data_IF_067837398147
#
_entry.id   IF_067837398147
#
_cell.length_a   1.000
_cell.length_b   1.000
_cell.length_c   1.000
_cell.angle_alpha   90.00
_cell.angle_beta   90.00
_cell.angle_gamma   90.00
#
_symmetry.space_group_name_H-M   'P 1'
#
loop_
_entity.id
_entity.type
_entity.pdbx_description
1 polymer ?
#
# COMPACT_ATOMS: atom_id res chain seq x y z
N UNK A 1 -5.26 -44.51 7.31
CA UNK A 1 -4.63 -43.16 7.37
C UNK A 1 -5.43 -42.36 8.49
N UNK A 2 -4.67 -41.19 9.56
CA UNK A 2 -5.46 -40.93 10.61
C UNK A 2 -5.51 -39.68 10.02
N UNK A 3 -6.70 -39.12 10.78
CA UNK A 3 -6.73 -37.58 10.45
C UNK A 3 -5.68 -36.52 10.61
N UNK A 4 -4.41 -36.81 12.17
CA UNK A 4 -3.88 -36.00 12.06
C UNK A 4 -2.74 -35.91 11.25
N UNK A 5 -2.84 -36.73 10.31
CA UNK A 5 -1.45 -36.76 9.31
C UNK A 5 -1.66 -35.93 7.71
N UNK A 6 -3.03 -36.21 8.13
CA UNK A 6 -4.28 -35.64 6.57
C UNK A 6 -3.29 -33.91 6.85
N UNK A 7 -3.42 -33.59 8.59
CA UNK A 7 -3.89 -32.46 8.97
C UNK A 7 -2.16 -31.29 8.67
N UNK A 8 -1.57 -32.39 9.35
CA UNK A 8 0.16 -32.17 8.95
C UNK A 8 0.38 -31.95 7.57
N UNK A 9 0.37 -32.68 6.53
CA UNK A 9 0.26 -32.61 5.44
C UNK A 9 0.18 -31.29 4.78
N UNK A 10 -1.08 -31.15 4.94
CA UNK A 10 -1.85 -29.99 4.97
C UNK A 10 -0.92 -28.83 5.04
N UNK A 11 -0.58 -28.80 6.25
CA UNK A 11 0.00 -27.81 6.91
C UNK A 11 1.65 -27.68 6.31
N UNK A 12 1.96 -28.74 6.52
CA UNK A 12 3.78 -28.82 5.39
C UNK A 12 3.34 -28.13 4.37
N UNK A 13 2.30 -28.69 3.49
CA UNK A 13 2.02 -27.99 2.09
C UNK A 13 1.80 -26.59 1.71
N UNK A 14 1.00 -26.05 3.04
CA UNK A 14 0.74 -24.49 2.87
C UNK A 14 1.98 -23.87 3.06
N UNK A 15 2.68 -24.51 4.30
CA UNK A 15 3.97 -23.43 4.49
C UNK A 15 4.85 -23.86 3.40
N UNK A 16 5.16 -24.76 2.89
CA UNK A 16 6.02 -24.88 1.55
C UNK A 16 5.92 -23.90 0.47
N UNK A 17 4.72 -23.62 0.23
CA UNK A 17 4.16 -22.85 -0.65
C UNK A 17 4.26 -21.27 -0.42
N UNK A 18 4.00 -21.29 0.91
CA UNK A 18 4.25 -19.83 1.66
C UNK A 18 5.82 -19.46 1.68
N UNK A 19 6.57 -20.42 1.92
CA UNK A 19 8.33 -20.41 1.54
C UNK A 19 8.66 -20.26 0.00
N UNK A 20 8.29 -20.66 -1.13
CA UNK A 20 8.53 -20.83 -2.56
C UNK A 20 7.95 -19.37 -3.06
N UNK A 21 6.90 -18.97 -2.84
CA UNK A 21 6.08 -17.55 -3.13
C UNK A 21 7.08 -16.75 -2.31
N UNK A 22 7.34 -16.79 -0.99
CA UNK A 22 8.24 -15.47 -0.54
C UNK A 22 9.53 -15.60 -0.93
N UNK A 23 10.20 -16.88 -1.84
CA UNK A 23 11.91 -17.14 -2.25
C UNK A 23 11.40 -16.30 -3.63
N UNK A 24 10.39 -16.16 -4.29
CA UNK A 24 10.36 -15.58 -5.37
C UNK A 24 10.23 -14.15 -5.36
N UNK A 25 9.90 -13.50 -4.21
CA UNK A 25 9.75 -12.17 -3.66
C UNK A 25 10.63 -11.44 -3.09
N UNK A 26 11.64 -12.54 -2.37
CA UNK A 26 12.45 -12.40 -1.60
C UNK A 26 14.07 -11.86 -2.83
N UNK A 27 13.80 -11.35 -3.81
CA UNK A 27 14.64 -10.55 -4.49
C UNK A 27 13.81 -9.68 -5.73
N UNK A 28 12.92 -9.07 -4.89
CA UNK A 28 12.09 -8.42 -6.00
C UNK A 28 13.12 -6.79 -5.65
N UNK A 29 13.20 -6.16 -6.92
CA UNK A 29 14.33 -5.06 -6.60
C UNK A 29 13.26 -4.20 -6.17
N UNK A 30 13.24 -3.50 -5.11
CA UNK A 30 12.64 -2.08 -4.71
C UNK A 30 12.91 -0.75 -5.44
N UNK A 31 12.12 0.01 -5.49
CA UNK A 31 12.27 1.78 -6.15
C UNK A 31 12.07 2.45 -5.23
N UNK A 32 12.23 3.65 -4.86
CA UNK A 32 12.29 4.80 -3.96
C UNK A 32 11.32 5.64 -5.13
N UNK A 33 10.14 6.44 -4.26
CA UNK A 33 8.96 7.03 -4.81
C UNK A 33 9.08 7.99 -3.55
N UNK A 34 8.91 9.07 -4.16
CA UNK A 34 8.21 10.29 -2.97
C UNK A 34 7.03 9.96 -2.66
N UNK A 35 6.68 10.12 -0.96
CA UNK A 35 5.15 10.31 -0.68
C UNK A 35 4.15 11.41 -1.83
N UNK A 36 4.85 12.16 -1.69
CA UNK A 36 4.04 13.59 -2.55
C UNK A 36 3.47 12.94 -4.16
N UNK A 37 4.92 12.06 -4.98
CA UNK A 37 4.59 11.33 -6.39
C UNK A 37 3.78 10.37 -6.16
N UNK A 38 3.47 9.86 -5.16
CA UNK A 38 2.95 8.32 -4.93
C UNK A 38 1.62 8.96 -4.74
N UNK A 39 1.41 9.99 -4.00
CA UNK A 39 -0.49 10.35 -3.51
C UNK A 39 -0.72 11.03 -5.53
N UNK A 40 -0.25 11.71 -5.65
CA UNK A 40 -0.70 12.21 -7.37
C UNK A 40 -0.78 10.91 -8.15
N UNK A 41 -0.45 9.52 -8.35
CA UNK A 41 -0.58 8.60 -8.95
C UNK A 41 -1.55 7.53 -8.37
N UNK A 42 -2.02 7.49 -6.84
CA UNK A 42 -3.39 7.46 -6.27
C UNK A 42 -4.31 8.00 -7.13
N UNK A 43 -3.94 9.46 -6.82
CA UNK A 43 -5.25 10.25 -7.23
C UNK A 43 -5.73 10.38 -8.72
N UNK A 44 -4.90 10.08 -9.83
CA UNK A 44 -5.02 9.86 -10.82
C UNK A 44 -5.35 8.65 -11.48
N UNK A 45 -5.18 7.62 -10.89
CA UNK A 45 -5.28 6.33 -11.33
C UNK A 45 -6.86 6.41 -11.37
N UNK A 46 -6.96 5.12 -12.18
CA UNK A 46 -8.42 5.30 -12.60
C UNK A 46 -9.20 3.97 -12.27
N UNK A 47 -8.78 3.20 -11.51
CA UNK A 47 -8.93 2.06 -10.34
C UNK A 47 -9.33 2.81 -9.09
N UNK A 48 -8.70 3.70 -8.30
CA UNK A 48 -8.66 4.30 -7.42
C UNK A 48 -10.34 4.48 -7.32
N UNK A 49 -10.62 3.89 -6.03
CA UNK A 49 -11.67 4.60 -4.89
C UNK A 49 -11.74 5.64 -4.00
N UNK A 50 -12.86 6.52 -4.20
CA UNK A 50 -12.80 7.81 -3.57
C UNK A 50 -14.33 7.89 -2.55
N UNK A 51 -13.64 7.83 -1.05
CA UNK A 51 -14.78 8.56 0.17
C UNK A 51 -14.54 9.82 0.18
N UNK A 52 -15.20 10.55 0.33
CA UNK A 52 -15.49 12.10 0.91
C UNK A 52 -15.90 12.22 2.27
N UNK A 53 -15.94 12.80 3.13
CA UNK A 53 -16.45 13.00 4.59
C UNK A 53 -16.30 14.43 4.30
N UNK A 54 -17.64 14.82 5.26
CA UNK A 54 -17.41 16.38 5.45
C UNK A 54 -17.68 15.99 7.30
N UNK A 55 -16.54 16.80 7.74
CA UNK A 55 -16.69 17.08 9.64
C UNK A 55 -16.33 18.37 9.95
N UNK A 56 -17.61 18.91 10.75
CA UNK A 56 -17.06 20.30 11.55
C UNK A 56 -17.06 21.17 9.99
N UNK A 57 -17.34 21.08 9.20
CA UNK A 57 -16.74 21.77 7.80
C UNK A 57 -15.45 21.99 7.16
N UNK A 58 -15.23 20.75 7.92
CA UNK A 58 -13.69 20.59 7.23
C UNK A 58 -14.30 19.34 6.28
N UNK A 59 -13.27 19.13 4.75
CA UNK A 59 -13.45 18.17 3.80
C UNK A 59 -12.50 17.18 4.19
N UNK A 60 -12.62 15.66 4.54
CA UNK A 60 -11.48 14.79 4.16
C UNK A 60 -11.60 13.62 2.87
N UNK A 61 -10.77 13.88 2.41
CA UNK A 61 -11.09 12.32 1.35
C UNK A 61 -10.18 11.04 1.90
N UNK A 62 -10.57 9.79 1.54
CA UNK A 62 -10.26 8.84 1.34
C UNK A 62 -9.88 8.48 0.33
N UNK A 63 -8.73 7.61 -0.29
CA UNK A 63 -8.62 7.29 -1.40
C UNK A 63 -7.90 5.94 -1.30
N UNK A 64 -8.41 4.47 -1.82
CA UNK A 64 -8.13 3.66 -2.05
C UNK A 64 -7.61 2.86 -3.34
N UNK A 65 -6.78 2.09 -3.48
CA UNK A 65 -6.07 1.84 -4.23
C UNK A 65 -4.88 0.40 -4.07
N UNK A 66 -5.43 -0.50 -4.51
CA UNK A 66 -4.65 -1.69 -4.85
C UNK A 66 -4.07 -2.52 -6.16
N UNK A 67 -2.99 -2.51 -5.83
CA UNK A 67 -1.65 -2.96 -6.73
C UNK A 67 -0.97 -4.47 -6.67
N UNK A 68 -1.92 -5.50 -7.60
CA UNK A 68 -1.12 -7.07 -7.00
C UNK A 68 -1.37 -6.78 -5.49
N UNK A 69 -0.42 -7.14 -4.51
CA UNK A 69 -0.62 -7.06 -3.23
C UNK A 69 -0.29 -6.44 -1.98
N UNK A 70 -0.40 -4.91 -2.87
CA UNK A 70 -0.24 -3.90 -1.86
C UNK A 70 -1.77 -3.25 -2.18
N UNK A 71 -1.52 -2.75 -0.80
CA UNK A 71 -3.48 -2.06 -1.00
C UNK A 71 -2.90 -0.45 0.28
N UNK A 72 -3.16 0.57 -0.83
CA UNK A 72 -2.62 1.83 -0.71
C UNK A 72 -3.86 2.32 0.08
N UNK A 73 -3.70 3.07 1.29
CA UNK A 73 -4.34 3.80 1.75
C UNK A 73 -3.85 5.86 1.92
N UNK A 74 -4.60 6.53 0.98
CA UNK A 74 -4.41 7.77 1.07
C UNK A 74 -5.28 8.69 1.38
N UNK A 75 -5.08 9.52 2.68
CA UNK A 75 -6.43 10.15 3.24
C UNK A 75 -5.65 12.22 3.09
N UNK A 76 -6.66 12.46 2.44
CA UNK A 76 -6.47 14.20 2.36
C UNK A 76 -6.82 14.81 2.82
N UNK A 77 -7.34 16.00 3.28
CA UNK A 77 -7.88 17.37 3.40
C UNK A 77 -8.04 18.69 2.62
N UNK A 78 -9.16 18.87 2.17
CA UNK A 78 -10.07 20.02 1.04
C UNK A 78 -10.92 19.21 0.20
N UNK A 79 -11.33 20.23 -0.06
CA UNK A 79 -12.19 19.64 -1.11
C UNK A 79 -11.63 19.29 -2.33
N UNK A 80 -10.17 19.88 -3.07
CA UNK A 80 -8.75 19.66 -4.35
C UNK A 80 -8.24 18.99 -3.57
N UNK A 81 -8.33 18.43 -2.42
CA UNK A 81 -6.76 17.39 -1.16
C UNK A 81 -5.52 18.41 -1.31
N UNK A 82 -6.37 19.50 -0.60
CA UNK A 82 -4.91 20.91 -0.35
C UNK A 82 -3.68 20.58 0.25
N UNK A 83 -4.13 19.33 1.17
CA UNK A 83 -2.89 18.98 2.43
C UNK A 83 -3.25 17.40 2.19
N UNK A 84 -2.32 16.72 1.63
CA UNK A 84 -1.57 15.01 2.31
C UNK A 84 -1.90 15.19 3.70
N UNK A 85 -2.65 13.99 4.07
CA UNK A 85 -2.93 13.98 5.92
C UNK A 85 -2.06 12.64 6.20
N UNK A 86 -2.29 11.43 5.22
CA UNK A 86 -1.98 10.32 5.61
C UNK A 86 -1.42 9.43 4.72
N UNK A 87 -0.68 8.56 4.08
CA UNK A 87 -0.62 7.66 3.14
C UNK A 87 0.18 6.22 3.32
N UNK A 88 -0.69 5.22 3.84
CA UNK A 88 -0.40 3.62 4.38
C UNK A 88 -0.06 2.91 3.16
N UNK A 89 1.05 1.91 2.98
CA UNK A 89 1.20 1.04 2.13
C UNK A 89 1.28 -0.28 2.68
N UNK A 90 0.18 -1.50 2.77
CA UNK A 90 0.43 -2.78 3.40
C UNK A 90 0.49 -3.56 2.62
N UNK A 91 1.44 -4.76 2.40
CA UNK A 91 1.47 -5.71 2.17
C UNK A 91 0.62 -6.83 2.56
N UNK A 92 -0.27 -6.99 2.33
CA UNK A 92 -0.92 -9.08 3.24
C UNK A 92 -0.80 -8.77 4.67
N UNK A 93 -1.28 -7.61 5.15
CA UNK A 93 -1.81 -7.07 6.67
C UNK A 93 -0.57 -6.51 7.42
N UNK A 94 1.16 -6.15 6.85
CA UNK A 94 1.96 -5.93 6.87
C UNK A 94 2.20 -4.34 6.82
N UNK A 95 2.40 -3.77 7.37
CA UNK A 95 2.75 -2.13 6.66
C UNK A 95 4.21 -2.35 6.21
N UNK A 96 3.66 -1.37 4.62
CA UNK A 96 5.29 -1.33 4.49
C UNK A 96 6.18 -0.38 4.50
N UNK A 97 5.19 0.86 4.50
CA UNK A 97 5.17 2.05 5.18
C UNK A 97 4.11 2.89 5.14
N UNK A 98 4.32 3.94 6.52
CA UNK A 98 3.26 4.95 6.89
C UNK A 98 3.87 6.24 6.78
N UNK A 99 3.18 7.13 6.32
CA UNK A 99 3.56 8.77 6.19
C UNK A 99 2.27 9.18 6.92
N UNK A 100 2.97 10.16 7.59
CA UNK A 100 1.61 11.05 8.95
C UNK A 100 2.47 12.34 8.81
N UNK A 101 1.32 13.48 8.20
CA UNK A 101 1.78 14.91 7.85
C UNK A 101 1.86 15.31 9.08
N UNK A 102 1.31 15.23 10.47
CA UNK A 102 1.68 15.84 11.97
C UNK A 102 2.87 14.94 12.78
N UNK A 103 3.30 14.19 11.85
CA UNK A 103 4.79 13.57 12.68
C UNK A 103 5.68 14.62 11.77
N UNK A 104 6.53 15.07 13.04
CA UNK A 104 7.19 16.62 12.73
C UNK A 104 8.75 16.01 12.05
N UNK A 105 8.63 14.69 11.62
CA UNK A 105 10.66 13.84 11.20
C UNK A 105 10.05 13.41 9.89
N UNK A 106 8.71 13.40 9.30
CA UNK A 106 8.24 13.22 8.10
C UNK A 106 8.37 13.99 6.76
N UNK A 107 8.34 13.90 5.67
CA UNK A 107 8.01 15.10 4.61
C UNK A 107 7.63 14.32 3.81
N UNK A 108 6.38 15.45 2.92
CA UNK A 108 5.90 14.49 1.66
C UNK A 108 6.97 14.10 0.96
N UNK A 109 8.41 14.84 0.49
CA UNK A 109 9.58 14.20 -0.27
C UNK A 109 10.07 13.29 0.55
N UNK A 110 9.56 13.22 1.03
CA UNK A 110 10.62 11.32 1.99
C UNK A 110 10.01 10.55 0.93
N UNK A 111 11.66 9.61 0.77
CA UNK A 111 11.30 8.65 -0.07
C UNK A 111 11.17 7.32 0.49
N UNK A 112 10.07 6.45 0.56
CA UNK A 112 9.61 4.98 0.52
C UNK A 112 10.42 4.00 -0.50
N UNK A 113 10.43 2.99 -0.17
CA UNK A 113 10.44 1.79 -0.57
C UNK A 113 8.97 0.75 -1.07
N UNK A 114 9.01 0.91 -2.55
CA UNK A 114 7.87 0.07 -2.88
C UNK A 114 8.43 -1.16 -4.20
N UNK A 115 7.66 -2.37 -4.07
CA UNK A 115 7.79 -3.82 -5.25
C UNK A 115 8.15 -2.87 -6.68
N UNK A 116 8.84 -3.25 -7.43
CA UNK A 116 9.09 -2.86 -8.95
C UNK A 116 8.31 -2.48 -9.59
N UNK A 117 7.31 -3.98 -9.62
CA UNK A 117 5.85 -3.76 -10.20
C UNK A 117 4.98 -3.25 -9.81
N UNK A 118 4.84 -2.68 -8.87
CA UNK A 118 4.12 -1.55 -8.16
C UNK A 118 4.91 -0.23 -8.46
N UNK A 119 5.53 -0.06 -8.77
CA UNK A 119 6.65 1.68 -8.97
C UNK A 119 5.97 1.50 -10.64
N UNK A 120 5.92 0.79 -11.85
CA UNK A 120 5.97 0.55 -12.85
C UNK A 120 4.19 0.66 -13.28
N UNK A 121 3.71 -0.50 -12.20
CA UNK A 121 2.29 0.15 -12.37
C UNK A 121 1.73 1.77 -12.13
N UNK A 122 2.79 2.52 -11.38
CA UNK A 122 2.12 4.02 -10.96
C UNK A 122 2.64 4.69 -11.97
N UNK A 123 3.84 4.82 -12.30
CA UNK A 123 4.80 5.75 -12.96
C UNK A 123 4.61 5.19 -14.63
N UNK A 124 4.36 4.23 -15.41
CA UNK A 124 4.06 3.90 -16.61
C UNK A 124 2.91 3.55 -17.00
N UNK A 125 2.15 5.05 -17.25
CA UNK A 125 0.68 5.04 -17.92
C UNK A 125 1.13 5.03 -19.94
#
# INVERSE_FOLDING_TARGET
>A
MNMSQLVERITTFSKSMRKEVLKQFSHEKTHRIAVYHLAEAILTNKQTVKKTEEWLGLVFNEYRLTVGLIDFKLETKGTNNEKIMKLTAVENGNDLFCYEAYEPIQSEQDLHAVPQYVFDYLTKA
#
